data_IF_969820503336
#
_entry.id   IF_969820503336
#
_cell.length_a   1.000
_cell.length_b   1.000
_cell.length_c   1.000
_cell.angle_alpha   90.00
_cell.angle_beta   90.00
_cell.angle_gamma   90.00
#
_symmetry.space_group_name_H-M   'P 1'
#
loop_
_entity.id
_entity.type
_entity.pdbx_description
1 polymer ?
#
# COMPACT_ATOMS: atom_id res chain seq x y z
N UNK A 1 5.74 -28.22 -17.74
CA UNK A 1 6.81 -27.90 -16.61
C UNK A 1 6.18 -27.72 -15.70
N UNK A 2 6.69 -28.18 -14.09
CA UNK A 2 5.67 -27.79 -13.09
C UNK A 2 6.62 -26.96 -12.46
N UNK A 3 6.98 -25.64 -11.95
CA UNK A 3 7.46 -25.08 -11.23
C UNK A 3 6.94 -24.54 -10.31
N UNK A 4 7.53 -24.49 -9.28
CA UNK A 4 7.33 -23.95 -7.95
C UNK A 4 7.75 -22.35 -7.12
N UNK A 5 6.75 -22.00 -6.92
CA UNK A 5 7.84 -20.47 -6.01
C UNK A 5 7.90 -20.53 -5.12
N UNK A 6 9.32 -20.37 -4.58
CA UNK A 6 9.82 -20.74 -3.50
C UNK A 6 9.89 -19.42 -2.22
N UNK A 7 9.56 -18.26 -3.19
CA UNK A 7 9.65 -16.53 -2.21
C UNK A 7 8.78 -16.34 -3.69
N UNK A 8 7.44 -15.69 -2.58
CA UNK A 8 6.82 -14.68 -3.32
C UNK A 8 5.98 -13.66 -1.81
N UNK A 9 5.79 -12.47 -2.79
CA UNK A 9 5.56 -11.69 -1.54
C UNK A 9 4.09 -11.35 -1.67
N UNK A 10 2.86 -11.58 -0.83
CA UNK A 10 1.77 -11.57 -0.16
C UNK A 10 1.22 -9.95 -0.96
N UNK A 11 -0.23 -10.46 -1.25
CA UNK A 11 -0.53 -9.37 -1.69
C UNK A 11 -2.33 -9.67 -1.01
N UNK A 12 -2.63 -8.98 -0.14
CA UNK A 12 -4.16 -9.82 0.22
C UNK A 12 -4.93 -8.12 -0.11
N UNK A 13 -6.30 -8.98 -0.30
CA UNK A 13 -7.16 -8.15 -1.23
C UNK A 13 -8.66 -8.35 -0.09
N UNK A 14 -9.15 -7.07 -0.06
CA UNK A 14 -10.44 -7.23 1.10
C UNK A 14 -11.14 -5.95 0.21
N UNK A 15 -12.42 -6.12 0.65
CA UNK A 15 -13.50 -4.79 0.38
C UNK A 15 -14.12 -4.31 1.25
N UNK A 16 -14.12 -3.25 1.35
CA UNK A 16 -15.26 -2.41 2.50
C UNK A 16 -15.81 -0.65 1.89
N UNK A 17 -17.17 -0.78 1.83
CA UNK A 17 -18.12 -0.11 1.40
C UNK A 17 -17.26 1.10 2.03
N UNK A 18 -17.21 2.43 0.84
CA UNK A 18 -16.20 3.54 1.41
C UNK A 18 -16.72 4.46 1.69
N UNK A 19 -18.68 4.82 1.62
CA UNK A 19 -19.22 5.56 1.55
C UNK A 19 -19.22 6.76 2.80
N UNK A 20 -19.05 6.10 3.98
CA UNK A 20 -18.83 6.91 5.38
C UNK A 20 -17.42 8.08 5.01
N UNK A 21 -16.85 6.96 4.55
CA UNK A 21 -15.40 7.73 5.07
C UNK A 21 -15.26 8.91 3.56
N UNK A 22 -15.85 8.37 2.46
CA UNK A 22 -16.14 9.34 0.95
C UNK A 22 -16.56 11.01 1.63
N UNK A 23 -18.19 10.42 2.41
CA UNK A 23 -18.85 11.64 2.73
C UNK A 23 -17.82 12.80 3.20
N UNK A 24 -17.02 12.27 4.67
CA UNK A 24 -16.31 12.82 5.42
C UNK A 24 -15.27 13.45 4.74
N UNK A 25 -14.04 12.55 3.92
CA UNK A 25 -13.31 13.36 3.07
C UNK A 25 -13.60 14.48 2.03
N UNK A 26 -14.67 13.87 0.98
CA UNK A 26 -15.15 15.01 0.55
C UNK A 26 -15.43 16.63 1.04
N UNK A 27 -15.93 16.35 1.92
CA UNK A 27 -16.69 17.30 2.70
C UNK A 27 -15.35 18.53 2.91
N UNK A 28 -14.37 17.73 3.68
CA UNK A 28 -12.88 18.05 4.13
C UNK A 28 -12.09 19.09 3.44
N UNK A 29 -12.02 18.05 1.59
CA UNK A 29 -11.19 18.86 1.10
C UNK A 29 -11.46 19.15 -0.13
N UNK A 30 -13.24 19.13 -0.12
CA UNK A 30 -13.94 20.55 -0.75
C UNK A 30 -13.28 21.64 -0.45
N UNK A 31 -12.99 22.26 0.88
CA UNK A 31 -12.02 23.63 1.35
C UNK A 31 -11.18 23.72 1.26
N UNK A 32 -10.62 22.88 0.49
CA UNK A 32 -8.97 22.51 0.72
C UNK A 32 -8.14 23.21 -0.42
N UNK A 33 -9.31 23.49 -1.57
CA UNK A 33 -8.87 24.14 -3.21
C UNK A 33 -8.25 26.00 -2.40
N UNK A 34 -6.65 25.77 -2.80
CA UNK A 34 -5.57 26.61 -1.75
C UNK A 34 -5.63 26.76 -0.76
N UNK A 35 -5.08 25.40 -0.39
CA UNK A 35 -4.20 25.21 1.43
C UNK A 35 -3.16 24.82 0.80
N UNK A 36 -2.09 25.16 1.44
CA UNK A 36 -0.78 24.34 1.33
C UNK A 36 -0.88 23.36 1.42
N UNK A 37 -0.35 22.52 0.51
CA UNK A 37 0.30 21.70 0.51
C UNK A 37 0.83 21.09 2.23
N UNK A 38 0.23 20.22 2.82
CA UNK A 38 0.70 19.75 4.43
C UNK A 38 2.36 19.42 4.45
N UNK A 39 3.06 20.20 5.26
CA UNK A 39 4.02 19.65 4.77
C UNK A 39 4.88 18.77 5.67
N UNK A 40 4.95 17.64 4.30
CA UNK A 40 5.45 16.32 5.36
C UNK A 40 6.57 16.24 5.72
N UNK A 41 6.10 15.65 7.06
CA UNK A 41 7.40 15.52 8.05
C UNK A 41 8.61 14.71 7.26
N UNK A 42 10.20 15.11 7.35
CA UNK A 42 11.19 14.88 6.83
C UNK A 42 11.75 15.25 5.33
N UNK A 43 11.23 16.11 4.80
CA UNK A 43 11.50 16.32 3.49
C UNK A 43 11.23 15.34 2.11
N UNK A 44 9.93 14.73 2.31
CA UNK A 44 9.48 14.38 1.27
C UNK A 44 9.29 14.91 -0.11
N UNK A 45 9.63 14.25 -1.06
CA UNK A 45 9.44 15.36 -2.40
C UNK A 45 7.84 14.85 -3.18
N UNK A 46 7.04 15.01 -2.66
CA UNK A 46 5.54 14.58 -2.77
C UNK A 46 4.66 15.96 -2.35
N UNK A 47 3.71 16.45 -3.28
CA UNK A 47 2.78 17.19 -3.43
C UNK A 47 1.32 16.74 -3.17
N UNK A 48 1.01 15.76 -2.49
CA UNK A 48 -0.17 14.74 -1.82
C UNK A 48 -0.88 15.70 -0.57
N UNK A 49 -2.43 15.99 -0.31
CA UNK A 49 -2.92 16.51 0.78
C UNK A 49 -2.87 15.37 1.78
N UNK A 50 -2.21 15.39 2.72
CA UNK A 50 -2.74 14.44 3.64
C UNK A 50 -3.21 14.99 4.90
N UNK A 51 -4.20 14.22 5.35
CA UNK A 51 -4.72 14.12 7.00
C UNK A 51 -4.91 13.07 7.64
N UNK A 52 -3.69 13.56 8.89
CA UNK A 52 -3.62 12.43 10.02
C UNK A 52 -4.74 12.84 11.24
N UNK A 53 -5.87 13.66 10.91
CA UNK A 53 -6.67 14.36 12.17
C UNK A 53 -7.95 13.26 11.54
N UNK A 54 -8.38 13.11 10.64
CA UNK A 54 -9.34 12.49 10.37
C UNK A 54 -9.23 11.02 10.76
N UNK A 55 -8.10 10.26 10.93
CA UNK A 55 -7.76 8.76 11.26
C UNK A 55 -7.90 9.16 13.07
N UNK A 56 -7.29 10.15 13.62
CA UNK A 56 -7.22 10.46 15.30
C UNK A 56 -8.96 10.40 15.70
N UNK A 57 -10.03 10.99 15.21
CA UNK A 57 -11.58 11.06 15.41
C UNK A 57 -11.93 9.70 15.44
N UNK A 58 -12.26 9.14 16.55
CA UNK A 58 -12.84 7.92 16.81
C UNK A 58 -13.37 6.98 15.67
N UNK A 59 -13.53 7.05 14.41
CA UNK A 59 -14.19 6.71 13.49
C UNK A 59 -13.60 5.49 12.95
N UNK A 60 -12.08 5.44 13.28
CA UNK A 60 -11.27 4.33 12.62
C UNK A 60 -11.17 3.18 13.45
N UNK A 61 -11.29 3.65 14.74
CA UNK A 61 -10.93 2.22 15.91
C UNK A 61 -12.13 0.95 15.46
N UNK A 62 -13.14 1.51 14.80
CA UNK A 62 -13.97 -0.03 14.79
C UNK A 62 -14.70 -0.26 13.32
N UNK A 63 -14.17 0.89 12.11
CA UNK A 63 -14.34 0.78 11.09
C UNK A 63 -13.65 -0.44 9.97
N UNK A 64 -12.68 -0.66 10.98
CA UNK A 64 -11.61 -1.63 10.02
C UNK A 64 -11.53 -3.34 11.08
N UNK A 65 -12.43 -3.37 12.56
CA UNK A 65 -12.35 -3.86 12.87
C UNK A 65 -12.56 -5.59 12.23
N UNK A 66 -13.43 -5.59 11.36
CA UNK A 66 -13.88 -7.20 10.48
C UNK A 66 -12.19 -7.61 9.90
N UNK A 67 -12.07 -6.21 9.24
CA UNK A 67 -11.10 -6.45 8.25
C UNK A 67 -10.02 -6.90 8.46
N UNK A 68 -9.57 -6.42 9.90
CA UNK A 68 -8.33 -6.68 10.84
C UNK A 68 -7.94 -7.99 11.22
N UNK A 69 -9.35 -8.30 11.82
CA UNK A 69 -9.77 -9.62 12.22
C UNK A 69 -9.80 -10.50 10.92
N UNK A 70 -10.39 -10.81 9.67
CA UNK A 70 -10.06 -11.36 8.67
C UNK A 70 -8.66 -11.38 8.10
N UNK A 71 -7.82 -10.79 8.14
CA UNK A 71 -6.63 -10.15 8.05
C UNK A 71 -5.24 -10.73 8.84
N UNK A 72 -5.84 -10.70 10.44
CA UNK A 72 -5.20 -12.09 11.40
C UNK A 72 -5.10 -13.47 11.50
N UNK A 73 -6.64 -13.78 10.86
CA UNK A 73 -6.83 -15.12 10.00
C UNK A 73 -5.88 -15.59 8.92
N UNK A 74 -5.86 -14.90 7.82
CA UNK A 74 -4.88 -15.14 6.66
C UNK A 74 -4.00 -15.21 6.87
N UNK A 75 -3.08 -14.07 7.67
CA UNK A 75 -1.56 -14.74 7.93
C UNK A 75 -1.11 -15.43 9.25
N UNK A 76 -2.32 -16.24 9.39
CA UNK A 76 -2.07 -17.06 10.69
C UNK A 76 -2.21 -16.61 11.82
N UNK A 77 -2.13 -15.75 12.37
CA UNK A 77 -2.41 -15.11 13.97
C UNK A 77 -3.01 -16.00 15.29
N UNK A 78 -2.45 -17.42 15.42
CA UNK A 78 -3.15 -17.77 16.24
C UNK A 78 -3.81 -17.40 17.57
N UNK A 79 -2.85 -16.75 18.42
CA UNK A 79 -2.78 -15.53 20.06
C UNK A 79 -2.84 -14.26 19.19
N UNK A 80 -2.66 -13.75 18.65
CA UNK A 80 -2.42 -12.26 18.13
C UNK A 80 -3.54 -11.98 17.59
N UNK A 81 -3.79 -10.24 17.16
CA UNK A 81 -4.16 -9.69 16.29
C UNK A 81 -3.50 -8.64 15.67
N UNK A 82 -3.71 -8.45 14.48
CA UNK A 82 -3.25 -7.45 13.78
C UNK A 82 -4.01 -6.48 14.41
N UNK A 83 -3.38 -5.04 14.27
CA UNK A 83 -3.98 -3.58 14.68
C UNK A 83 -3.25 -2.44 13.75
N UNK A 84 -4.30 -1.64 13.57
CA UNK A 84 -3.67 -0.39 12.55
C UNK A 84 -3.40 0.63 13.85
N UNK A 85 -2.13 0.63 13.56
CA UNK A 85 -1.77 1.55 14.92
C UNK A 85 -1.87 3.33 13.82
N UNK A 86 -1.12 3.32 13.12
CA UNK A 86 -1.30 4.66 12.30
C UNK A 86 -1.95 4.36 11.09
N UNK A 87 -2.86 5.59 10.78
CA UNK A 87 -3.56 6.31 9.68
C UNK A 87 -3.75 7.16 9.19
N UNK A 88 -3.84 7.89 7.93
CA UNK A 88 -4.15 9.16 6.96
C UNK A 88 -4.61 8.78 5.81
N UNK A 89 -5.19 9.71 5.62
CA UNK A 89 -6.39 10.14 4.38
C UNK A 89 -5.59 10.76 3.38
N UNK A 90 -4.86 10.26 2.18
CA UNK A 90 -4.55 11.28 1.10
C UNK A 90 -5.66 11.51 -0.13
N UNK A 91 -5.19 12.61 -0.32
CA UNK A 91 -5.92 13.62 -1.38
C UNK A 91 -4.81 13.80 -2.34
N UNK A 92 -5.33 13.33 -3.65
CA UNK A 92 -4.68 13.69 -5.08
C UNK A 92 -5.69 13.76 -5.93
N UNK A 93 -5.25 15.51 -6.71
CA UNK A 93 -5.49 15.95 -7.57
C UNK A 93 -4.74 16.43 -8.84
N UNK A 94 -5.09 16.36 -9.90
CA UNK A 94 -4.50 16.62 -11.09
C UNK A 94 -3.12 17.02 -10.41
N UNK A 95 -1.77 16.42 -11.13
CA UNK A 95 -0.67 16.40 -11.08
C UNK A 95 -0.03 15.89 -10.14
N UNK A 96 -0.57 15.85 -8.63
CA UNK A 96 -0.43 15.25 -7.46
C UNK A 96 0.10 14.33 -7.43
N UNK A 97 1.57 13.45 -6.73
CA UNK A 97 2.25 12.47 -6.77
C UNK A 97 2.42 11.94 -5.35
N UNK A 98 2.76 10.72 -5.08
CA UNK A 98 3.72 10.59 -3.89
C UNK A 98 5.28 10.06 -4.47
N UNK A 99 6.27 10.00 -3.87
CA UNK A 99 7.67 9.75 -4.34
C UNK A 99 7.55 7.97 -3.58
N UNK A 100 8.77 7.12 -4.56
CA UNK A 100 9.09 6.06 -3.34
C UNK A 100 9.72 5.43 -2.74
N UNK A 101 8.91 5.34 -1.83
CA UNK A 101 9.23 4.82 -0.34
C UNK A 101 8.79 3.53 0.45
N UNK A 102 8.81 3.32 1.54
CA UNK A 102 8.16 1.99 2.72
C UNK A 102 7.73 2.78 3.59
N UNK A 103 7.25 1.47 4.43
CA UNK A 103 6.71 2.25 5.52
C UNK A 103 7.58 1.24 7.13
N UNK A 104 8.86 1.12 6.87
CA UNK A 104 9.45 0.07 7.99
C UNK A 104 9.71 0.97 9.20
N UNK A 105 9.90 0.89 10.28
CA UNK A 105 9.45 -1.15 10.73
C UNK A 105 8.06 -1.50 10.91
N UNK A 106 6.91 -1.06 10.41
CA UNK A 106 5.69 -1.34 10.79
C UNK A 106 5.95 -2.69 9.72
N UNK A 107 4.80 -3.51 10.06
CA UNK A 107 4.73 -5.13 9.45
C UNK A 107 4.33 -5.00 8.29
N UNK A 108 3.51 -4.79 8.04
CA UNK A 108 2.13 -4.42 6.87
C UNK A 108 1.74 -2.87 6.73
N UNK A 109 1.21 -2.25 5.62
CA UNK A 109 0.75 -1.49 5.12
C UNK A 109 -0.11 -1.56 4.28
N UNK A 110 -1.44 -0.98 4.27
CA UNK A 110 -2.97 -1.08 3.47
C UNK A 110 -3.14 0.14 2.91
N UNK A 111 -3.80 0.39 2.27
CA UNK A 111 -4.55 0.99 1.07
C UNK A 111 -6.10 1.01 0.97
N UNK A 112 -6.75 1.42 1.45
CA UNK A 112 -8.49 1.26 1.01
C UNK A 112 -8.39 2.98 -0.04
N UNK A 113 -9.08 2.44 -0.88
CA UNK A 113 -9.61 3.06 -2.46
C UNK A 113 -10.80 3.64 -1.95
N UNK A 114 -11.19 4.41 -0.97
CA UNK A 114 -12.22 5.99 -0.79
C UNK A 114 -13.02 5.70 -2.46
N UNK A 115 -12.09 7.00 -2.89
CA UNK A 115 -12.48 7.78 -4.53
C UNK A 115 -11.66 7.46 -5.42
N UNK A 116 -12.17 7.01 -6.28
CA UNK A 116 -11.18 5.90 -7.09
C UNK A 116 -12.15 5.87 -8.49
N UNK A 117 -11.57 6.77 -9.70
CA UNK A 117 -12.09 6.66 -10.91
C UNK A 117 -10.50 6.27 -12.10
N UNK A 118 -10.67 6.69 -13.20
CA UNK A 118 -9.91 6.44 -13.89
C UNK A 118 -7.89 6.60 -13.98
N UNK A 119 -7.71 6.40 -12.78
CA UNK A 119 -6.33 6.56 -11.91
C UNK A 119 -5.35 5.67 -12.17
N UNK A 120 -4.42 6.11 -12.19
CA UNK A 120 -3.68 4.44 -11.86
C UNK A 120 -3.36 4.56 -10.68
N UNK A 121 -3.29 3.11 -10.23
CA UNK A 121 -3.49 2.30 -8.48
C UNK A 121 -1.94 3.07 -8.34
N UNK A 122 -1.89 2.54 -6.71
CA UNK A 122 -0.57 1.64 -6.44
C UNK A 122 0.91 1.49 -7.33
N UNK A 123 2.07 2.10 -7.56
CA UNK A 123 2.90 1.18 -8.19
C UNK A 123 3.80 0.79 -6.60
N UNK A 124 3.77 -1.19 -6.57
CA UNK A 124 4.51 -1.17 -5.80
C UNK A 124 5.80 -2.26 -6.48
N UNK A 125 6.95 -1.96 -5.61
CA UNK A 125 7.63 -2.54 -6.27
C UNK A 125 8.44 -3.71 -6.20
N UNK A 126 9.05 -4.55 -7.33
CA UNK A 126 9.70 -5.61 -7.08
C UNK A 126 10.92 -5.79 -6.26
N UNK A 127 11.19 -6.39 -5.37
CA UNK A 127 12.06 -6.31 -4.22
C UNK A 127 13.41 -6.52 -4.68
N UNK A 128 13.16 -8.11 -5.45
CA UNK A 128 13.75 -8.89 -6.44
C UNK A 128 14.49 -8.18 -7.65
N UNK A 129 13.86 -7.21 -8.00
CA UNK A 129 14.27 -6.38 -9.71
C UNK A 129 15.75 -5.98 -9.45
N UNK A 130 16.12 -5.68 -8.74
CA UNK A 130 17.79 -5.33 -9.14
C UNK A 130 18.55 -6.67 -8.99
N UNK A 131 18.45 -7.64 -8.41
CA UNK A 131 18.88 -9.07 -8.45
C UNK A 131 18.47 -9.23 -10.09
N UNK A 132 17.58 -9.48 -10.53
CA UNK A 132 17.30 -10.14 -11.76
C UNK A 132 17.87 -9.30 -12.67
N UNK A 133 17.91 -7.61 -12.67
CA UNK A 133 18.81 -6.75 -13.32
C UNK A 133 20.13 -7.10 -13.71
N UNK A 134 20.84 -7.56 -12.56
CA UNK A 134 21.98 -7.90 -12.16
C UNK A 134 22.37 -9.14 -12.60
N UNK A 135 21.49 -10.75 -12.87
CA UNK A 135 21.69 -11.46 -13.76
C UNK A 135 22.09 -11.72 -14.83
N UNK A 136 20.76 -10.70 -15.23
CA UNK A 136 20.62 -10.49 -16.57
C UNK A 136 21.71 -9.76 -17.48
N UNK A 137 21.92 -8.70 -16.96
CA UNK A 137 22.84 -7.65 -17.77
C UNK A 137 24.30 -8.34 -17.55
N UNK A 138 24.61 -9.30 -16.65
CA UNK A 138 25.68 -9.76 -16.72
C UNK A 138 26.21 -11.08 -17.67
N UNK A 139 25.00 -11.19 -18.33
CA UNK A 139 25.52 -11.97 -19.78
C UNK A 139 25.04 -13.16 -19.96
N UNK A 140 23.60 -13.53 -19.07
CA UNK A 140 23.22 -14.91 -19.82
C UNK A 140 22.78 -14.37 -21.39
N UNK A 141 23.64 -14.68 -22.20
CA UNK A 141 23.98 -14.48 -23.58
C UNK A 141 22.78 -15.39 -24.03
N UNK A 142 21.54 -15.26 -24.76
CA UNK A 142 20.73 -16.25 -25.65
C UNK A 142 19.80 -16.68 -24.93
N UNK A 143 19.38 -15.76 -23.49
CA UNK A 143 17.33 -15.78 -23.83
C UNK A 143 17.28 -14.52 -24.79
N UNK A 144 15.93 -15.23 -24.95
CA UNK A 144 14.75 -14.70 -25.89
C UNK A 144 14.46 -13.19 -24.91
N UNK A 145 14.28 -12.30 -25.76
CA UNK A 145 14.04 -11.17 -24.91
C UNK A 145 12.04 -10.98 -24.62
N UNK A 146 11.73 -11.31 -24.94
CA UNK A 146 10.12 -11.50 -25.07
C UNK A 146 10.10 -13.00 -23.86
N UNK A 147 10.80 -13.85 -23.40
CA UNK A 147 10.79 -14.86 -22.65
C UNK A 147 10.74 -14.20 -21.19
N UNK A 148 11.70 -13.29 -21.83
CA UNK A 148 12.52 -12.27 -20.29
C UNK A 148 11.31 -11.26 -19.76
N UNK A 149 10.62 -10.47 -20.75
CA UNK A 149 9.66 -9.87 -20.54
C UNK A 149 8.36 -10.13 -19.50
N UNK A 150 8.39 -11.77 -20.64
CA UNK A 150 7.21 -12.35 -19.66
C UNK A 150 6.92 -13.08 -18.66
N UNK A 151 8.20 -13.09 -18.16
CA UNK A 151 8.71 -13.79 -16.72
C UNK A 151 8.34 -12.89 -15.52
N UNK A 152 7.54 -12.81 -14.70
CA UNK A 152 6.62 -12.29 -13.66
C UNK A 152 7.66 -11.50 -12.92
N UNK A 153 9.01 -11.85 -12.48
CA UNK A 153 10.30 -11.13 -11.79
C UNK A 153 10.66 -9.94 -12.61
N UNK A 154 10.72 -10.19 -13.63
CA UNK A 154 11.37 -9.41 -14.79
C UNK A 154 10.31 -7.67 -14.71
N UNK A 155 9.20 -7.73 -14.42
CA UNK A 155 8.80 -6.54 -13.87
C UNK A 155 9.02 -5.60 -12.71
N UNK A 156 9.25 -4.48 -12.80
CA UNK A 156 10.25 -3.90 -12.05
C UNK A 156 9.20 -2.80 -10.92
N UNK A 157 7.91 -2.94 -11.40
CA UNK A 157 6.49 -2.67 -11.14
C UNK A 157 5.29 -3.86 -10.82
N UNK A 158 4.37 -3.80 -9.68
CA UNK A 158 3.33 -4.61 -10.24
C UNK A 158 2.15 -3.13 -10.29
N UNK A 159 1.52 -2.86 -10.71
CA UNK A 159 -0.08 -2.45 -10.57
C UNK A 159 -1.01 -2.95 -10.05
N UNK A 160 -1.45 -2.90 -8.88
CA UNK A 160 -2.35 -3.83 -8.90
C UNK A 160 -4.11 -3.40 -9.37
N UNK A 161 -4.45 -4.50 -9.67
CA UNK A 161 -6.02 -3.93 -10.84
C UNK A 161 -7.11 -3.37 -8.92
N UNK A 162 -7.68 -2.12 -9.01
CA UNK A 162 -8.23 -1.88 -7.97
C UNK A 162 -9.73 -1.15 -8.41
N UNK A 163 -10.53 -1.19 -7.99
CA UNK A 163 -12.07 0.01 -7.93
C UNK A 163 -12.20 0.31 -6.39
N UNK A 164 -12.90 1.54 -6.29
CA UNK A 164 -13.81 1.79 -5.45
C UNK A 164 -13.84 0.80 -3.92
N UNK A 165 -13.51 1.19 -2.98
CA UNK A 165 -13.71 0.11 -1.68
C UNK A 165 -12.80 -0.89 -1.81
N UNK A 166 -11.71 -1.33 -2.58
CA UNK A 166 -10.96 -2.12 -2.09
C UNK A 166 -9.91 -1.95 -1.28
N UNK A 167 -9.60 -2.96 -0.84
CA UNK A 167 -8.44 -2.49 0.26
C UNK A 167 -7.75 -3.65 0.28
N UNK A 168 -6.22 -3.20 -0.51
CA UNK A 168 -4.99 -4.04 -0.29
C UNK A 168 -4.44 -3.60 0.91
N UNK A 169 -3.57 -5.06 0.98
CA UNK A 169 -2.77 -5.18 2.04
C UNK A 169 -1.45 -6.04 2.01
N UNK A 170 0.31 -5.15 2.23
CA UNK A 170 0.94 -5.63 1.50
C UNK A 170 2.44 -5.49 3.01
N UNK A 171 2.98 -6.20 2.70
CA UNK A 171 4.24 -6.51 3.78
C UNK A 171 4.97 -4.36 3.56
N UNK A 172 5.18 -4.28 4.78
CA UNK A 172 5.61 -2.47 4.76
C UNK A 172 7.12 -2.27 4.26
N UNK A 173 7.78 -3.37 4.09
CA UNK A 173 9.34 -2.91 3.19
C UNK A 173 9.02 -2.68 1.75
N UNK A 174 8.02 -3.27 1.83
CA UNK A 174 7.53 -2.89 -0.17
C UNK A 174 7.40 -1.62 -0.34
N UNK A 175 8.44 -1.01 -1.52
CA UNK A 175 8.50 0.33 -1.43
C UNK A 175 7.31 0.14 -2.78
N UNK A 176 6.96 1.86 -3.11
CA UNK A 176 5.70 2.11 -3.58
C UNK A 176 5.47 3.14 -3.73
N UNK A 177 5.06 3.63 -4.64
CA UNK A 177 4.96 5.22 -5.12
C UNK A 177 3.36 5.00 -5.67
N UNK A 178 2.87 6.70 -5.77
CA UNK A 178 1.97 7.03 -6.57
C UNK A 178 2.15 7.75 -7.86
N UNK A 179 2.36 7.74 -9.07
CA UNK A 179 2.27 8.84 -10.25
C UNK A 179 1.81 9.87 -10.18
N UNK A 180 1.60 10.95 -10.79
CA UNK A 180 0.98 12.01 -10.80
C UNK A 180 -0.21 11.46 -11.64
N UNK A 181 -1.58 12.21 -10.75
CA UNK A 181 -2.52 11.84 -11.30
C UNK A 181 -3.28 13.26 -12.22
N UNK A 182 -3.36 12.31 -13.67
CA UNK A 182 -3.70 13.34 -14.86
C UNK A 182 -4.86 13.25 -14.91
N UNK A 183 -5.81 12.98 -14.21
CA UNK A 183 -7.34 13.71 -14.44
C UNK A 183 -7.83 14.51 -13.57
N UNK A 184 -8.84 15.54 -13.91
CA UNK A 184 -9.98 16.20 -12.75
C UNK A 184 -10.57 16.11 -11.91
N UNK A 185 -10.25 14.68 -11.90
CA UNK A 185 -11.10 13.95 -10.59
C UNK A 185 -10.22 13.94 -9.43
N UNK A 186 -10.60 13.96 -8.26
CA UNK A 186 -10.22 13.63 -7.17
C UNK A 186 -9.69 12.16 -6.63
N UNK A 187 -8.66 11.45 -6.40
CA UNK A 187 -8.82 10.35 -5.67
C UNK A 187 -8.04 10.62 -4.25
N UNK A 188 -9.11 9.85 -3.73
CA UNK A 188 -9.19 9.47 -2.32
C UNK A 188 -8.54 8.38 -1.84
N UNK A 189 -7.95 8.36 -0.80
CA UNK A 189 -7.33 6.89 -0.41
C UNK A 189 -7.11 6.93 1.08
N UNK A 190 -7.60 6.47 1.89
CA UNK A 190 -7.24 5.89 3.51
C UNK A 190 -5.45 4.78 3.24
N UNK A 191 -4.71 5.77 3.92
CA UNK A 191 -3.38 4.47 4.07
C UNK A 191 -3.15 4.29 5.89
N UNK A 192 -3.08 3.24 5.94
CA UNK A 192 -2.69 2.40 7.38
C UNK A 192 -1.48 1.69 7.49
N UNK A 193 -0.88 1.28 8.46
CA UNK A 193 0.11 1.12 8.83
C UNK A 193 -0.52 -0.17 10.03
N UNK A 194 0.28 -1.84 10.11
CA UNK A 194 -0.40 -2.70 10.63
C UNK A 194 0.69 -3.20 11.27
N UNK A 195 1.01 -3.66 12.90
CA UNK A 195 1.43 -4.23 13.64
C UNK A 195 0.75 -5.42 14.29
N UNK A 196 1.11 -6.68 14.92
CA UNK A 196 0.97 -7.50 14.85
C UNK A 196 1.23 -7.30 17.07
N UNK A 197 -0.20 -7.65 17.42
CA UNK A 197 -0.04 -7.93 18.66
C UNK A 197 -0.02 -8.98 19.47
N UNK A 198 0.94 -10.38 19.60
CA UNK A 198 1.08 -10.94 19.74
C UNK A 198 0.53 -10.96 21.59
N UNK A 199 -0.27 -12.15 21.73
CA UNK A 199 -0.96 -12.18 23.18
C UNK A 199 0.32 -13.04 23.99
N UNK A 200 1.09 -12.23 24.65
CA UNK A 200 2.21 -12.59 25.90
C UNK A 200 2.91 -13.48 25.65
N UNK A 201 3.22 -14.16 25.11
CA UNK A 201 4.20 -14.73 25.06
C UNK A 201 5.32 -14.54 23.82
N UNK A 202 6.72 -13.83 24.26
CA UNK A 202 8.04 -13.18 23.80
C UNK A 202 8.30 -14.81 23.03
N UNK A 203 8.26 -15.15 22.13
CA UNK A 203 9.07 -16.04 21.05
C UNK A 203 10.36 -15.19 20.55
N UNK A 204 11.46 -15.39 21.58
CA UNK A 204 12.83 -15.00 21.44
C UNK A 204 13.06 -15.84 20.07
N UNK A 205 13.11 -15.08 18.73
CA UNK A 205 13.49 -16.47 17.96
C UNK A 205 15.26 -17.24 18.03
N UNK A 206 15.18 -18.34 18.98
CA UNK A 206 16.78 -18.92 19.07
C UNK A 206 17.03 -18.93 17.53
N UNK A 207 18.22 -18.35 17.05
CA UNK A 207 18.80 -18.65 16.24
C UNK A 207 19.12 -20.28 15.88
N UNK A 208 18.66 -21.12 15.61
CA UNK A 208 19.32 -22.72 15.31
C UNK A 208 20.24 -22.86 14.36
#
# INVERSE_FOLDING_TARGET
>A
MKHEILFGVPLFRYYLDPSEIKEIAEKKFKDSDGLPLNETPGGWDCNVHTDFDISRQNLYTHYYDDIMKQFSDDVGLKNGKAMIHESWVNYYKGGMNQEEHDHLPSFYSGIHYIKFSDHEPVHLMNPLFQMYNMIYSSGVRGCDDDALAAHPFSKQYCCPEVKEGDIIIFPSFIRHRVNAVNSGDARISVAFNINTIEGSTRRVFSPN
#
